data_IF_849758091667
#
_entry.id   IF_849758091667
#
_cell.length_a   1.000
_cell.length_b   1.000
_cell.length_c   1.000
_cell.angle_alpha   90.00
_cell.angle_beta   90.00
_cell.angle_gamma   90.00
#
_symmetry.space_group_name_H-M   'P 1'
#
loop_
_entity.id
_entity.type
_entity.pdbx_description
1 polymer ?
#
# COMPACT_ATOMS: atom_id res chain seq x y z
N UNK A 1 16.11 10.80 0.62
CA UNK A 1 15.47 9.66 1.65
C UNK A 1 13.92 9.14 0.96
N UNK A 2 14.09 8.33 0.29
CA UNK A 2 12.27 7.66 -0.27
C UNK A 2 12.02 7.83 0.81
N UNK A 3 10.45 8.05 1.01
CA UNK A 3 9.07 8.23 1.65
C UNK A 3 8.20 7.43 1.61
N UNK A 4 8.11 6.84 0.43
CA UNK A 4 6.87 5.94 0.02
C UNK A 4 7.60 5.21 -1.36
N UNK A 5 6.67 3.90 -1.93
CA UNK A 5 6.75 3.81 -2.59
C UNK A 5 5.47 3.60 -3.24
N UNK A 6 4.83 3.86 -4.48
CA UNK A 6 3.69 4.13 -4.85
C UNK A 6 3.65 2.96 -6.39
N UNK A 7 2.08 2.26 -6.58
CA UNK A 7 1.71 1.97 -7.81
C UNK A 7 0.33 2.88 -8.08
N UNK A 8 0.32 2.21 -9.46
CA UNK A 8 -0.84 2.10 -9.96
C UNK A 8 -1.54 0.81 -10.85
N UNK A 9 -2.34 0.37 -10.70
CA UNK A 9 -2.66 -1.13 -11.41
C UNK A 9 -4.40 -0.83 -11.91
N UNK A 10 -4.28 -1.77 -12.69
CA UNK A 10 -5.87 -1.81 -13.32
C UNK A 10 -6.58 -3.35 -12.91
N UNK A 11 -7.99 -3.42 -12.68
CA UNK A 11 -8.67 -3.91 -12.50
C UNK A 11 -10.00 -3.70 -11.93
N UNK A 12 -10.94 -4.87 -12.63
CA UNK A 12 -11.95 -4.69 -11.49
C UNK A 12 -12.30 -4.83 -9.85
N UNK A 13 -12.94 -3.92 -9.35
CA UNK A 13 -12.81 -4.68 -7.72
C UNK A 13 -13.41 -5.66 -7.57
N UNK A 14 -13.61 -6.60 -7.23
CA UNK A 14 -14.39 -7.46 -6.40
C UNK A 14 -15.60 -6.90 -5.65
N UNK A 15 -16.47 -7.72 -5.71
CA UNK A 15 -17.75 -7.30 -5.59
C UNK A 15 -17.66 -6.40 -4.05
N UNK A 16 -17.92 -4.82 -4.67
CA UNK A 16 -18.05 -3.83 -3.58
C UNK A 16 -18.48 -3.94 -2.15
N UNK A 17 -17.88 -4.03 -0.96
CA UNK A 17 -18.38 -4.34 0.66
C UNK A 17 -18.94 -3.01 1.12
N UNK A 18 -18.84 -1.75 0.14
CA UNK A 18 -19.12 -0.28 0.81
C UNK A 18 -20.17 0.08 -0.06
N UNK A 19 -21.10 0.88 0.21
CA UNK A 19 -22.14 1.83 -0.40
C UNK A 19 -21.56 3.07 -0.93
N UNK A 20 -20.68 3.76 -0.10
CA UNK A 20 -20.17 5.00 -0.73
C UNK A 20 -19.08 5.27 -1.08
N UNK A 21 -18.15 4.44 -0.80
CA UNK A 21 -16.30 4.12 -1.49
C UNK A 21 -15.83 2.63 -1.42
N UNK A 22 -15.21 2.96 -2.84
CA UNK A 22 -14.86 2.24 -3.32
C UNK A 22 -13.28 1.84 -2.67
N UNK A 23 -12.93 0.46 -3.04
CA UNK A 23 -11.50 -0.30 -2.60
C UNK A 23 -11.51 -0.93 -1.23
N UNK A 24 -12.20 -1.09 -0.92
CA UNK A 24 -12.73 -1.90 0.40
C UNK A 24 -12.08 -3.44 -0.05
N UNK A 25 -12.83 -4.05 -1.08
CA UNK A 25 -12.56 -5.33 -1.39
C UNK A 25 -11.01 -5.55 -1.82
N UNK A 26 -10.05 -4.51 -2.71
CA UNK A 26 -8.85 -4.36 -2.79
C UNK A 26 -7.69 -4.90 -1.21
N UNK A 27 -8.70 -3.67 -0.41
CA UNK A 27 -7.71 -3.56 0.87
C UNK A 27 -7.85 -4.59 1.53
N UNK A 28 -9.13 -5.30 1.93
CA UNK A 28 -9.30 -6.89 2.07
C UNK A 28 -7.88 -7.91 2.16
N UNK A 29 -7.93 -8.44 0.23
CA UNK A 29 -7.51 -8.90 -0.69
C UNK A 29 -6.15 -8.80 -0.32
N UNK A 30 -5.42 -7.16 -0.01
CA UNK A 30 -4.07 -7.05 0.67
C UNK A 30 -3.73 -7.53 1.89
N UNK A 31 -4.34 -6.80 2.28
CA UNK A 31 -4.95 -7.07 3.87
C UNK A 31 -4.41 -9.41 4.03
N UNK A 32 -5.55 -9.61 3.57
CA UNK A 32 -5.44 -10.93 3.57
C UNK A 32 -4.38 -11.90 2.72
N UNK A 33 -3.99 -11.40 1.81
CA UNK A 33 -2.60 -11.92 1.43
C UNK A 33 -1.44 -11.97 1.83
N UNK A 34 -1.40 -10.74 2.87
CA UNK A 34 -0.24 -10.49 3.47
C UNK A 34 -0.22 -11.17 4.88
N UNK A 35 -1.21 -11.03 5.66
CA UNK A 35 -2.04 -12.21 6.82
C UNK A 35 -1.25 -13.72 6.37
N UNK A 36 -1.59 -14.17 5.51
CA UNK A 36 -1.48 -15.19 4.92
C UNK A 36 -0.14 -15.58 4.96
N UNK A 37 1.14 -14.48 4.59
CA UNK A 37 2.50 -14.39 4.65
C UNK A 37 3.17 -13.88 5.82
N UNK A 38 2.03 -14.40 7.20
CA UNK A 38 2.77 -13.49 8.27
C UNK A 38 3.00 -12.89 8.63
N UNK A 39 2.33 -11.48 7.92
CA UNK A 39 2.70 -10.02 8.43
C UNK A 39 1.51 -9.78 9.38
N UNK A 40 1.70 -8.77 10.49
CA UNK A 40 0.59 -8.15 11.30
C UNK A 40 -0.02 -7.46 10.68
N UNK A 41 -1.06 -7.31 10.51
CA UNK A 41 -2.12 -6.69 9.73
C UNK A 41 -2.79 -5.65 11.12
N UNK A 42 -3.15 -4.73 10.88
CA UNK A 42 -4.26 -3.95 12.17
C UNK A 42 -4.99 -3.81 11.35
N UNK A 43 -6.52 -2.47 11.95
CA UNK A 43 -7.75 -2.41 11.25
C UNK A 43 -7.53 -1.68 9.76
N UNK A 44 -8.36 -2.22 9.00
CA UNK A 44 -8.80 -1.43 7.72
C UNK A 44 -9.51 -0.57 8.23
N UNK A 45 -9.00 0.80 7.54
CA UNK A 45 -10.15 2.31 7.89
C UNK A 45 -9.96 2.83 6.61
N UNK A 46 -11.38 3.87 6.97
CA UNK A 46 -11.72 5.04 5.87
C UNK A 46 -9.77 5.90 5.56
N UNK A 47 -9.68 6.21 4.38
CA UNK A 47 -8.69 7.53 4.28
C UNK A 47 -9.60 8.15 3.24
N UNK A 48 -9.78 9.56 4.63
CA UNK A 48 -10.34 10.38 3.93
C UNK A 48 -12.16 10.49 2.93
N UNK A 49 -12.32 9.64 3.16
CA UNK A 49 -13.62 9.54 1.93
C UNK A 49 -13.05 9.00 0.69
N UNK A 50 -12.60 8.45 0.67
CA UNK A 50 -11.59 8.92 -0.49
C UNK A 50 -11.06 7.30 -1.11
N UNK A 51 -11.00 6.36 0.34
CA UNK A 51 -10.24 5.67 -0.42
C UNK A 51 -9.63 4.27 1.15
N UNK A 52 -9.44 3.63 1.33
CA UNK A 52 -9.04 2.79 2.18
C UNK A 52 -7.40 2.52 2.66
N UNK A 53 -6.87 2.66 3.90
CA UNK A 53 -6.06 2.60 5.07
C UNK A 53 -6.05 1.09 5.35
N UNK A 54 -4.62 0.23 5.47
CA UNK A 54 -4.10 -0.86 5.65
C UNK A 54 -3.22 -0.55 6.55
N UNK A 55 -3.46 -0.49 8.05
CA UNK A 55 -2.22 -0.20 9.02
C UNK A 55 -1.14 -1.80 9.16
N UNK A 56 0.01 -1.75 9.12
CA UNK A 56 0.95 -3.06 8.90
C UNK A 56 2.10 -2.71 9.81
N UNK A 57 2.58 -3.55 10.72
CA UNK A 57 3.59 -4.14 11.59
C UNK A 57 4.27 -5.33 10.96
N UNK A 58 6.00 -4.56 10.74
CA UNK A 58 6.90 -5.86 10.04
C UNK A 58 8.21 -5.00 10.90
N UNK A 59 8.88 -6.20 11.51
CA UNK A 59 10.70 -5.85 12.18
C UNK A 59 9.97 -4.74 13.08
N UNK A 60 8.99 -3.98 13.50
CA UNK A 60 8.25 -2.94 14.85
C UNK A 60 8.69 -1.45 13.54
N UNK A 61 8.90 -1.73 12.64
CA UNK A 61 8.63 -0.57 11.70
C UNK A 61 6.61 -0.79 11.54
N UNK A 62 6.74 0.58 11.47
CA UNK A 62 4.98 0.62 11.04
C UNK A 62 4.82 1.51 9.47
N UNK A 63 3.70 0.73 9.09
CA UNK A 63 3.74 0.91 7.77
C UNK A 63 1.77 1.45 7.24
N UNK A 64 1.76 2.29 6.61
CA UNK A 64 0.33 3.04 5.89
C UNK A 64 -0.05 2.17 4.79
N UNK A 65 -0.67 1.40 4.30
CA UNK A 65 -0.97 1.14 2.63
C UNK A 65 -2.22 1.52 2.48
N UNK A 66 -2.16 2.49 1.43
CA UNK A 66 -3.29 2.91 1.22
C UNK A 66 -3.55 2.44 -0.01
N UNK A 67 -5.22 2.51 -0.27
CA UNK A 67 -5.64 2.13 -1.84
C UNK A 67 -6.96 2.51 -1.71
N UNK A 68 -6.74 3.42 -3.05
CA UNK A 68 -8.03 4.48 -3.71
C UNK A 68 -7.83 4.51 -5.59
N UNK A 69 -9.12 4.68 -5.59
CA UNK A 69 -9.86 5.47 -6.99
C UNK A 69 -9.20 5.95 -7.72
N UNK A 70 -8.47 5.72 -8.68
CA UNK A 70 -7.78 7.28 -9.99
C UNK A 70 -9.40 7.59 -10.67
N UNK A 71 -8.94 9.02 -10.11
CA UNK A 71 -10.15 10.00 -10.57
C UNK A 71 -10.44 9.86 -12.01
N UNK A 72 -11.28 9.84 -12.53
CA UNK A 72 -11.89 9.42 -13.87
C UNK A 72 -11.77 8.53 -14.84
N UNK A 73 -11.13 6.92 -14.30
CA UNK A 73 -10.90 5.79 -14.52
C UNK A 73 -11.49 4.59 -13.22
N UNK A 74 -13.11 4.23 -13.93
CA UNK A 74 -13.30 3.68 -12.78
C UNK A 74 -12.59 1.77 -12.54
N UNK A 75 -11.40 2.02 -13.46
CA UNK A 75 -10.72 0.14 -13.68
C UNK A 75 -9.06 0.49 -12.98
N UNK A 76 -8.97 1.94 -12.51
CA UNK A 76 -7.78 1.83 -12.40
C UNK A 76 -7.33 2.36 -10.88
N UNK A 77 -6.54 1.98 -10.06
CA UNK A 77 -6.11 1.89 -8.85
C UNK A 77 -4.84 3.11 -8.57
N UNK A 78 -4.90 3.44 -7.69
CA UNK A 78 -3.74 3.73 -7.16
C UNK A 78 -3.54 3.38 -5.43
N UNK A 79 -2.42 2.93 -5.29
CA UNK A 79 -1.78 1.94 -3.89
C UNK A 79 -0.58 3.05 -4.03
N UNK A 80 -0.51 3.77 -2.31
CA UNK A 80 0.69 4.01 -1.45
C UNK A 80 1.24 2.91 -0.37
N UNK A 81 2.53 2.62 -0.25
CA UNK A 81 3.23 2.32 0.93
C UNK A 81 4.30 3.25 1.37
N UNK A 82 3.71 4.02 2.85
CA UNK A 82 4.53 4.67 3.72
C UNK A 82 5.11 4.47 5.15
N UNK A 83 5.97 4.53 5.77
CA UNK A 83 5.58 4.62 6.84
C UNK A 83 4.57 5.33 7.70
N UNK A 84 3.91 4.78 8.88
CA UNK A 84 2.77 5.60 9.86
C UNK A 84 3.34 6.33 10.35
N UNK A 85 2.71 7.76 9.69
CA UNK A 85 2.82 8.93 10.41
C UNK A 85 2.70 9.08 11.68
N UNK A 86 1.44 8.24 12.34
CA UNK A 86 1.23 8.14 13.69
C UNK A 86 1.04 6.55 14.02
N UNK A 87 2.34 6.41 15.23
CA UNK A 87 2.25 5.26 15.62
C UNK A 87 1.25 5.79 16.73
N UNK A 88 0.03 5.33 16.87
CA UNK A 88 -1.33 5.47 17.54
C UNK A 88 -0.76 5.80 19.38
N UNK A 89 -1.23 7.13 19.62
CA UNK A 89 -0.91 7.88 20.82
C UNK A 89 -0.76 7.57 22.39
N UNK A 90 -1.11 5.83 22.38
CA UNK A 90 -0.94 5.09 23.76
C UNK A 90 0.83 4.51 23.61
N UNK A 91 1.55 4.73 22.23
CA UNK A 91 2.81 4.00 22.22
C UNK A 91 3.83 5.49 22.28
N UNK A 92 3.55 6.31 22.36
CA UNK A 92 4.31 7.63 22.79
C UNK A 92 5.38 7.34 24.01
N UNK A 93 5.04 6.79 25.01
CA UNK A 93 5.59 6.52 26.28
C UNK A 93 6.51 4.89 26.77
N UNK A 94 6.64 4.16 25.15
CA UNK A 94 6.75 2.95 25.41
C UNK A 94 7.97 2.51 24.37
N UNK A 95 8.98 3.30 23.88
CA UNK A 95 9.88 3.19 23.29
C UNK A 95 10.05 3.35 21.33
N UNK A 96 11.34 3.82 21.19
CA UNK A 96 11.55 4.60 19.54
C UNK A 96 10.83 3.88 18.76
N UNK A 97 9.48 4.18 18.07
CA UNK A 97 9.11 3.93 16.87
C UNK A 97 10.14 3.55 15.56
N UNK A 98 11.02 2.53 15.09
CA UNK A 98 11.22 2.80 13.86
C UNK A 98 10.95 3.22 12.63
N UNK A 99 11.68 4.21 11.99
CA UNK A 99 11.06 5.11 10.82
C UNK A 99 10.87 3.36 9.89
N UNK A 100 10.01 3.17 9.29
CA UNK A 100 10.23 1.86 7.87
C UNK A 100 11.65 2.54 7.13
N UNK A 101 12.80 1.37 6.96
CA UNK A 101 13.34 2.02 5.88
C UNK A 101 13.16 1.74 4.54
N UNK A 102 13.71 2.16 3.58
CA UNK A 102 13.51 2.24 2.12
C UNK A 102 13.75 0.37 1.33
N UNK A 103 14.56 -0.25 2.61
CA UNK A 103 14.48 -1.84 1.95
C UNK A 103 13.28 -2.52 2.44
N UNK A 104 13.03 -1.69 3.79
CA UNK A 104 11.59 -2.66 4.21
C UNK A 104 10.13 -1.78 3.35
N UNK A 105 10.34 -0.95 2.79
CA UNK A 105 9.26 -0.10 2.07
C UNK A 105 8.72 -1.65 0.66
N UNK A 106 10.37 -1.35 0.38
CA UNK A 106 10.64 -2.39 -0.86
C UNK A 106 9.69 -3.88 -0.95
N UNK A 107 10.34 -4.75 0.62
CA UNK A 107 9.58 -5.81 1.08
C UNK A 107 8.01 -5.88 0.61
N UNK A 108 7.38 -4.74 1.30
CA UNK A 108 6.30 -4.24 1.19
C UNK A 108 6.00 -4.74 0.23
N UNK A 109 6.26 -3.69 -0.64
CA UNK A 109 5.72 -3.49 -2.16
C UNK A 109 6.02 -4.44 -2.94
N UNK A 110 7.17 -5.63 -2.72
CA UNK A 110 7.09 -6.76 -3.28
C UNK A 110 6.26 -7.97 -2.96
N UNK A 111 5.81 -7.78 -1.23
CA UNK A 111 4.85 -8.94 -1.22
C UNK A 111 3.47 -8.06 -1.79
N UNK A 112 3.35 -7.05 -1.56
CA UNK A 112 1.78 -6.33 -2.65
C UNK A 112 1.91 -6.71 -3.64
N UNK A 113 2.88 -6.53 -4.17
CA UNK A 113 2.91 -6.85 -5.76
C UNK A 113 2.57 -8.19 -6.11
N UNK A 114 3.19 -9.22 -5.39
CA UNK A 114 3.14 -10.75 -5.85
C UNK A 114 1.37 -10.57 -5.65
N UNK A 115 0.62 -10.28 -4.77
CA UNK A 115 -0.65 -10.53 -4.45
C UNK A 115 -1.63 -9.99 -5.40
N UNK A 116 -0.95 -8.34 -6.24
CA UNK A 116 -1.86 -7.99 -7.12
C UNK A 116 -2.04 -9.09 -8.41
N UNK A 117 -0.32 -9.41 -8.73
CA UNK A 117 -0.13 -10.76 -10.15
C UNK A 117 -0.95 -11.77 -9.63
N UNK A 118 -1.07 -12.17 -8.64
CA UNK A 118 -1.97 -13.21 -8.46
C UNK A 118 -3.65 -12.77 -8.06
N UNK A 119 -3.90 -11.73 -8.14
CA UNK A 119 -5.01 -11.02 -8.26
C UNK A 119 -5.37 -11.26 -9.90
N UNK A 120 -4.50 -11.68 -10.63
CA UNK A 120 -4.69 -11.35 -11.88
C UNK A 120 -4.68 -9.60 -12.29
N UNK A 121 -4.36 -8.53 -11.70
CA UNK A 121 -4.42 -7.69 -12.32
C UNK A 121 -2.97 -7.01 -13.50
N UNK A 122 -3.71 -5.61 -13.95
CA UNK A 122 -2.53 -5.36 -15.21
C UNK A 122 -2.01 -4.14 -14.78
N UNK A 123 -1.25 -3.65 -15.76
CA UNK A 123 -0.81 -2.64 -16.03
C UNK A 123 -0.16 -1.81 -14.72
N UNK A 124 0.16 -2.62 -14.04
CA UNK A 124 0.71 -2.25 -12.56
C UNK A 124 2.24 -1.52 -12.71
N UNK A 125 2.47 -0.29 -12.18
CA UNK A 125 3.69 0.48 -12.62
C UNK A 125 3.87 0.96 -10.90
N UNK A 126 4.93 0.97 -10.77
CA UNK A 126 5.28 1.53 -9.40
C UNK A 126 6.80 2.54 -9.73
N UNK A 127 6.29 3.66 -8.83
CA UNK A 127 7.34 4.76 -8.45
C UNK A 127 7.51 4.95 -7.23
N UNK A 128 9.08 5.55 -6.82
CA UNK A 128 9.53 5.99 -5.20
C UNK A 128 9.38 7.46 -5.85
N UNK A 129 8.79 7.73 -4.30
CA UNK A 129 8.16 9.16 -4.11
C UNK A 129 7.39 10.06 -4.85
N UNK A 130 6.65 9.40 -6.15
CA UNK A 130 6.27 10.45 -7.23
C UNK A 130 4.92 9.29 -7.55
N UNK A 131 4.27 10.03 -8.61
CA UNK A 131 2.63 9.27 -8.66
C UNK A 131 3.49 8.27 -10.00
N UNK A 132 2.34 7.07 -9.76
CA UNK A 132 3.04 5.83 -10.45
C UNK A 132 2.43 6.03 -12.23
N UNK A 133 2.79 7.05 -12.60
CA UNK A 133 1.98 7.24 -14.07
C UNK A 133 3.44 7.72 -15.29
N UNK A 134 4.53 8.30 -14.56
CA UNK A 134 5.85 8.61 -15.69
C UNK A 134 6.62 7.71 -15.97
N UNK A 135 7.11 8.09 -17.15
CA UNK A 135 8.18 7.05 -17.94
C UNK A 135 9.05 6.44 -17.04
N UNK A 136 9.35 7.02 -15.86
CA UNK A 136 10.63 6.18 -15.37
C UNK A 136 10.00 5.20 -13.65
N UNK A 137 8.89 5.22 -14.30
CA UNK A 137 8.21 4.02 -13.52
C UNK A 137 8.33 2.48 -13.64
N UNK A 138 8.45 1.42 -13.09
CA UNK A 138 8.99 -0.03 -13.42
C UNK A 138 7.74 -0.68 -13.23
N UNK A 139 7.41 -1.91 -13.97
CA UNK A 139 6.74 -3.35 -14.23
C UNK A 139 6.56 -3.95 -12.67
N UNK A 140 7.43 -3.39 -11.88
CA UNK A 140 7.79 -4.20 -10.26
C UNK A 140 8.22 -3.29 -9.39
N UNK A 141 8.37 -3.54 -8.18
CA UNK A 141 8.54 -2.91 -7.16
C UNK A 141 9.98 -2.40 -7.43
N UNK A 142 9.98 -0.87 -7.01
CA UNK A 142 12.22 -0.49 -7.51
C UNK A 142 12.74 -0.56 -6.77
N UNK A 143 13.94 -0.99 -6.90
CA UNK A 143 14.90 -1.10 -5.43
C UNK A 143 14.96 0.21 -5.56
N UNK A 144 15.74 0.50 -3.92
CA UNK A 144 16.11 2.08 -3.22
C UNK A 144 17.28 2.24 -4.35
N UNK A 145 17.53 2.95 -5.06
CA UNK A 145 19.38 3.69 -6.28
C UNK A 145 19.09 4.82 -5.03
N UNK A 146 20.05 4.57 -4.42
CA UNK A 146 21.19 6.38 -3.81
C UNK A 146 21.64 6.80 -4.73
N UNK A 147 20.48 8.14 -5.78
CA UNK A 147 21.54 9.04 -6.25
C UNK A 147 22.43 10.02 -5.35
#
# INVERSE_FOLDING_TARGET
>A
MARSQNATFRGDEPESVGDRIRGESFARRIADGLGSRGWSIGEIGDWRDSGFLIQLVHENAHFDIVVSQYHGDDRRWILQIAPARYPGWIRRFFGSVMVATSSQIQEVATAVHAILVDGNYSDILWCWDDFADSDDCDRVPMPYRRL
#
